data_IF_318056108740
#
_entry.id   IF_318056108740
#
_cell.length_a   1.000
_cell.length_b   1.000
_cell.length_c   1.000
_cell.angle_alpha   90.00
_cell.angle_beta   90.00
_cell.angle_gamma   90.00
#
_symmetry.space_group_name_H-M   'P 1'
#
loop_
_entity.id
_entity.type
_entity.pdbx_description
1 polymer ?
#
# COMPACT_ATOMS: atom_id res chain seq x y z
N UNK A 1 14.96 -8.61 34.94
CA UNK A 1 13.73 -8.74 34.84
C UNK A 1 13.65 -8.75 33.30
N UNK A 2 12.79 -10.03 32.39
CA UNK A 2 13.14 -10.19 31.68
C UNK A 2 12.54 -9.44 30.49
N UNK A 3 13.28 -8.69 29.24
CA UNK A 3 12.41 -8.44 28.37
C UNK A 3 11.20 -9.15 27.48
N UNK A 4 10.44 -9.48 27.86
CA UNK A 4 8.75 -9.93 27.48
C UNK A 4 9.23 -9.72 25.77
N UNK A 5 9.74 -10.83 24.99
CA UNK A 5 9.74 -11.27 23.34
C UNK A 5 8.30 -11.62 23.66
N UNK A 6 7.25 -11.33 23.25
CA UNK A 6 5.67 -12.17 22.61
C UNK A 6 6.40 -13.13 22.01
N UNK A 7 5.56 -14.13 22.38
CA UNK A 7 5.62 -15.49 21.92
C UNK A 7 4.88 -15.57 20.37
N UNK A 8 5.30 -16.14 19.39
CA UNK A 8 5.00 -15.95 18.21
C UNK A 8 3.49 -15.91 17.86
N UNK A 9 2.79 -16.88 18.57
CA UNK A 9 1.23 -16.90 18.65
C UNK A 9 0.67 -16.09 19.67
N UNK A 10 1.12 -15.06 20.38
CA UNK A 10 0.40 -13.85 21.06
C UNK A 10 0.61 -12.95 19.79
N UNK A 11 1.38 -13.01 19.18
CA UNK A 11 1.64 -11.93 18.03
C UNK A 11 0.74 -12.52 17.10
N UNK A 12 0.32 -13.25 16.80
CA UNK A 12 -0.88 -14.36 15.83
C UNK A 12 -2.31 -13.46 16.16
N UNK A 13 -2.43 -14.00 17.38
CA UNK A 13 -4.02 -13.45 18.15
C UNK A 13 -3.68 -11.66 17.92
N UNK A 14 -2.95 -11.65 18.44
CA UNK A 14 -2.70 -9.56 18.29
C UNK A 14 -3.03 -9.34 16.89
N UNK A 15 -2.53 -9.65 16.05
CA UNK A 15 -3.34 -9.70 14.18
C UNK A 15 -4.12 -9.80 13.94
N UNK A 16 -4.43 -10.72 14.31
CA UNK A 16 -6.10 -10.98 13.81
C UNK A 16 -7.14 -10.31 14.91
N UNK A 17 -6.92 -9.75 15.91
CA UNK A 17 -7.86 -9.08 16.62
C UNK A 17 -7.62 -7.15 15.92
N UNK A 18 -6.41 -7.20 15.55
CA UNK A 18 -6.07 -5.87 15.03
C UNK A 18 -6.65 -5.56 13.55
N UNK A 19 -6.89 -6.54 13.04
CA UNK A 19 -7.92 -6.74 11.28
C UNK A 19 -9.11 -7.00 11.76
N UNK A 20 -9.74 -7.32 13.12
CA UNK A 20 -11.28 -7.13 13.24
C UNK A 20 -11.61 -5.65 14.00
N UNK A 21 -10.94 -4.83 14.72
CA UNK A 21 -10.89 -3.85 14.76
C UNK A 21 -11.06 -2.80 13.77
N UNK A 22 -10.49 -3.09 12.41
CA UNK A 22 -10.82 -2.25 11.19
C UNK A 22 -11.92 -2.75 10.47
N UNK A 23 -12.89 -4.16 11.19
CA UNK A 23 -13.87 -4.35 10.33
C UNK A 23 -14.86 -3.13 10.33
N UNK A 24 -15.47 -2.57 9.17
CA UNK A 24 -16.69 -1.74 8.80
C UNK A 24 -17.96 -2.24 8.84
N UNK A 25 -19.00 -1.59 9.88
CA UNK A 25 -20.52 -1.17 8.98
C UNK A 25 -20.52 -0.97 7.19
N UNK A 26 -21.21 -2.12 6.27
CA UNK A 26 -21.22 -2.13 5.04
C UNK A 26 -22.44 -1.59 4.40
N UNK A 27 -23.09 -1.26 3.87
CA UNK A 27 -24.70 -0.94 3.17
C UNK A 27 -25.81 -2.60 2.72
N UNK A 28 -26.27 -2.31 3.30
CA UNK A 28 -27.27 -3.41 3.47
C UNK A 28 -27.28 -4.44 4.64
N UNK A 29 -26.74 -3.92 6.05
CA UNK A 29 -25.98 -5.00 7.09
C UNK A 29 -24.90 -5.79 6.83
N UNK A 30 -24.13 -5.93 5.71
CA UNK A 30 -23.22 -6.22 5.03
C UNK A 30 -21.65 -5.49 6.27
N UNK A 31 -20.58 -6.10 6.73
CA UNK A 31 -19.35 -5.31 6.81
C UNK A 31 -18.60 -5.68 5.79
N UNK A 32 -17.66 -4.75 6.06
CA UNK A 32 -16.27 -4.77 5.16
C UNK A 32 -15.47 -4.61 5.67
N UNK A 33 -14.10 -5.21 5.21
CA UNK A 33 -12.33 -4.83 5.61
C UNK A 33 -11.96 -3.36 4.41
N UNK A 34 -11.81 -2.71 4.75
CA UNK A 34 -11.47 -1.80 3.74
C UNK A 34 -10.18 -1.74 2.95
N UNK A 35 -9.51 -2.36 3.50
CA UNK A 35 -8.33 -2.99 3.09
C UNK A 35 -7.72 -4.57 2.35
N UNK A 36 -6.59 -4.54 1.61
CA UNK A 36 -6.84 -5.53 0.81
C UNK A 36 -5.31 -5.98 1.32
N UNK A 37 -4.36 -5.08 1.74
CA UNK A 37 -3.44 -5.61 2.15
C UNK A 37 -2.41 -5.00 3.59
N UNK A 38 -2.05 -6.50 3.94
CA UNK A 38 -1.83 -6.04 5.90
C UNK A 38 -0.34 -6.46 5.49
N UNK A 39 0.39 -5.17 5.76
CA UNK A 39 2.27 -5.89 6.29
C UNK A 39 2.10 -6.02 7.85
N UNK A 40 2.64 -6.81 8.28
CA UNK A 40 3.17 -7.07 8.96
C UNK A 40 4.76 -7.24 9.40
N UNK A 41 5.27 -6.18 10.18
CA UNK A 41 6.64 -5.72 10.81
C UNK A 41 6.79 -6.55 11.76
N UNK A 42 7.59 -7.45 12.25
CA UNK A 42 8.12 -8.37 13.40
C UNK A 42 9.66 -8.31 13.76
N UNK A 43 9.89 -7.75 14.90
CA UNK A 43 11.59 -7.89 15.62
C UNK A 43 11.94 -9.27 15.58
N UNK A 44 12.73 -9.39 14.73
CA UNK A 44 13.66 -11.01 14.88
C UNK A 44 14.85 -10.04 14.65
N UNK A 45 15.79 -9.99 16.13
CA UNK A 45 17.19 -9.60 16.11
C UNK A 45 18.15 -10.84 16.03
N UNK A 46 17.88 -11.99 15.78
CA UNK A 46 18.82 -13.64 15.26
C UNK A 46 17.57 -14.36 14.08
N UNK A 47 18.71 -14.93 13.71
CA UNK A 47 18.24 -15.73 12.55
C UNK A 47 17.13 -17.23 13.87
N UNK A 48 17.01 -17.80 14.66
CA UNK A 48 16.72 -18.27 15.63
C UNK A 48 15.36 -17.66 15.91
N UNK A 49 15.24 -16.25 15.84
CA UNK A 49 14.17 -15.24 16.11
C UNK A 49 13.20 -15.89 15.32
N UNK A 50 13.80 -15.12 14.13
CA UNK A 50 13.04 -15.43 12.54
C UNK A 50 12.56 -16.48 12.65
N UNK A 51 12.97 -18.19 12.42
CA UNK A 51 12.56 -18.84 12.35
C UNK A 51 11.50 -19.64 13.45
N UNK A 52 11.74 -19.35 14.39
CA UNK A 52 10.16 -19.48 15.24
C UNK A 52 9.30 -18.84 14.81
N UNK A 53 9.34 -17.64 14.16
CA UNK A 53 7.92 -16.54 13.83
C UNK A 53 7.83 -17.36 12.69
N UNK A 54 8.47 -17.42 11.96
CA UNK A 54 8.26 -18.12 10.08
C UNK A 54 7.13 -19.82 10.41
N UNK A 55 7.77 -20.52 11.76
CA UNK A 55 7.30 -22.05 11.95
C UNK A 55 5.74 -21.42 12.13
N UNK A 56 5.25 -20.48 13.16
CA UNK A 56 3.92 -19.85 13.58
C UNK A 56 3.14 -19.65 12.18
N UNK A 57 3.45 -18.92 11.52
CA UNK A 57 2.95 -17.84 10.64
C UNK A 57 3.24 -18.60 9.18
N UNK A 58 4.04 -19.65 8.91
CA UNK A 58 4.05 -20.10 7.18
C UNK A 58 3.24 -21.81 7.54
N UNK A 59 3.15 -21.64 9.04
CA UNK A 59 2.42 -23.30 9.37
C UNK A 59 1.16 -23.25 9.38
N UNK A 60 0.09 -24.41 9.80
CA UNK A 60 -0.90 -24.75 9.72
C UNK A 60 -1.46 -24.48 10.34
N UNK A 61 -3.08 -23.61 10.40
CA UNK A 61 -3.19 -23.15 9.45
C UNK A 61 -2.31 -21.67 9.29
N UNK A 62 -2.26 -21.06 8.20
CA UNK A 62 -1.18 -19.94 7.81
C UNK A 62 -1.52 -18.28 8.49
N UNK A 63 -0.90 -18.06 8.86
CA UNK A 63 -1.43 -16.32 9.51
C UNK A 63 -2.44 -15.73 8.23
N UNK A 64 -2.49 -15.69 7.14
CA UNK A 64 -3.21 -15.23 5.59
C UNK A 64 -4.36 -15.87 6.40
N UNK A 65 -4.87 -17.33 6.38
CA UNK A 65 -5.69 -18.25 6.13
C UNK A 65 -6.72 -17.81 7.35
N UNK A 66 -5.78 -17.41 9.20
CA UNK A 66 -6.21 -17.33 9.64
C UNK A 66 -7.08 -16.04 10.37
N UNK A 67 -6.59 -15.15 9.36
CA UNK A 67 -7.12 -14.14 8.93
C UNK A 67 -7.86 -13.53 8.19
N UNK A 68 -8.51 -14.36 7.25
CA UNK A 68 -9.15 -14.66 6.35
C UNK A 68 -10.01 -15.62 6.71
N UNK A 69 -10.57 -15.97 7.31
CA UNK A 69 -10.98 -16.58 8.38
C UNK A 69 -11.85 -16.10 9.14
N UNK A 70 -11.13 -15.27 9.82
CA UNK A 70 -11.90 -13.99 10.74
C UNK A 70 -12.39 -13.67 10.33
N UNK A 71 -11.79 -12.69 8.90
CA UNK A 71 -12.73 -11.90 8.15
C UNK A 71 -14.27 -12.64 7.62
N UNK A 72 -14.26 -13.71 7.38
CA UNK A 72 -15.13 -14.97 6.76
C UNK A 72 -15.99 -14.89 8.33
N UNK A 73 -16.22 -15.26 9.18
CA UNK A 73 -16.75 -15.45 10.59
C UNK A 73 -17.78 -13.96 11.13
N UNK A 74 -16.34 -12.76 10.47
CA UNK A 74 -17.44 -11.62 10.80
C UNK A 74 -18.29 -11.46 9.49
N UNK A 75 -18.39 -11.71 8.49
CA UNK A 75 -19.43 -11.48 7.53
C UNK A 75 -18.70 -10.50 6.54
N UNK A 76 -17.53 -10.58 6.49
CA UNK A 76 -17.07 -9.79 5.18
C UNK A 76 -16.52 -10.92 4.11
N UNK A 77 -17.47 -10.94 2.87
CA UNK A 77 -16.90 -11.65 1.87
C UNK A 77 -15.85 -10.85 0.97
N UNK A 78 -14.97 -11.95 0.76
CA UNK A 78 -14.20 -11.97 -0.53
C UNK A 78 -13.28 -10.85 -0.58
N UNK A 79 -12.24 -10.84 0.31
CA UNK A 79 -10.85 -9.60 0.06
C UNK A 79 -10.12 -10.60 -0.92
N UNK A 80 -9.67 -9.62 -1.48
CA UNK A 80 -8.37 -9.96 -2.67
C UNK A 80 -7.28 -9.53 -1.35
N UNK A 81 -6.85 -10.38 0.02
CA UNK A 81 -6.11 -10.43 1.03
C UNK A 81 -4.91 -10.26 0.65
N UNK A 82 -3.81 -9.39 0.64
CA UNK A 82 -2.41 -9.93 0.46
C UNK A 82 -1.68 -9.26 1.90
N UNK A 83 -0.76 -10.64 2.57
CA UNK A 83 -0.51 -10.40 4.09
C UNK A 83 1.01 -10.63 3.85
N UNK A 84 1.95 -9.55 4.02
CA UNK A 84 3.38 -9.75 4.07
C UNK A 84 3.70 -9.19 5.19
N UNK A 85 4.83 -10.03 5.45
CA UNK A 85 5.15 -10.55 6.53
C UNK A 85 6.73 -9.89 6.14
N UNK A 86 7.08 -9.41 6.99
CA UNK A 86 8.91 -8.46 7.35
C UNK A 86 9.69 -8.28 9.06
N UNK A 87 10.31 -9.59 8.49
CA UNK A 87 11.39 -9.13 9.95
C UNK A 87 12.58 -8.04 9.63
N UNK A 88 12.72 -7.34 10.94
CA UNK A 88 13.47 -6.54 10.92
C UNK A 88 14.33 -7.13 12.30
N UNK A 89 15.25 -6.18 12.49
CA UNK A 89 16.49 -6.63 13.68
C UNK A 89 16.34 -5.36 14.55
N UNK A 90 15.61 -4.43 13.86
CA UNK A 90 15.65 -3.30 15.03
C UNK A 90 13.74 -2.98 15.27
N UNK A 91 13.17 -2.61 16.00
CA UNK A 91 11.99 -2.13 16.27
C UNK A 91 11.92 -0.45 16.03
N UNK A 92 11.20 0.33 15.36
CA UNK A 92 11.24 1.54 15.16
C UNK A 92 10.27 2.43 15.78
N UNK A 93 10.71 3.65 16.53
CA UNK A 93 10.00 4.58 17.63
C UNK A 93 8.58 4.82 17.50
N UNK A 94 8.06 4.69 16.09
CA UNK A 94 6.39 4.96 15.99
C UNK A 94 5.62 3.75 16.21
N UNK A 95 6.35 2.17 16.42
CA UNK A 95 5.72 1.18 16.66
C UNK A 95 5.13 1.20 17.98
N UNK A 96 3.52 1.09 18.61
CA UNK A 96 2.92 0.92 19.23
C UNK A 96 3.66 -0.66 19.79
N UNK A 97 3.99 -1.46 19.34
CA UNK A 97 4.38 -2.64 20.29
C UNK A 97 6.10 -2.98 19.92
N UNK A 98 6.61 -3.13 20.97
CA UNK A 98 7.83 -3.24 20.83
C UNK A 98 8.48 -4.44 20.27
N UNK A 99 7.85 -5.25 20.08
CA UNK A 99 8.11 -6.62 19.09
C UNK A 99 7.50 -6.59 17.68
N UNK A 100 6.50 -5.84 17.48
CA UNK A 100 6.18 -5.82 16.07
C UNK A 100 5.15 -4.66 15.77
N UNK A 101 4.47 -4.21 14.51
CA UNK A 101 3.88 -3.63 13.89
C UNK A 101 3.09 -3.63 12.60
N UNK A 102 1.50 -3.66 12.77
CA UNK A 102 1.01 -3.62 11.24
C UNK A 102 0.55 -2.69 11.04
N UNK A 103 0.25 -2.67 9.49
CA UNK A 103 -0.11 -1.36 9.30
C UNK A 103 -1.12 -2.37 7.66
N UNK A 104 -2.17 -1.42 7.68
CA UNK A 104 -3.17 -1.59 6.77
C UNK A 104 -3.21 -0.94 5.29
N UNK A 105 -3.47 -1.05 4.40
CA UNK A 105 -3.62 -1.11 3.15
C UNK A 105 -4.34 -1.01 2.25
N UNK A 106 -5.04 -0.23 1.60
CA UNK A 106 -6.03 -0.48 0.26
C UNK A 106 -4.69 -0.22 -0.84
N UNK A 107 -5.05 -1.20 -1.72
CA UNK A 107 -3.75 -1.16 -2.78
C UNK A 107 -4.42 -2.11 -4.00
N UNK A 108 -4.93 -1.25 -4.93
CA UNK A 108 -6.07 -1.50 -6.08
C UNK A 108 -5.13 -3.00 -6.72
N UNK A 109 -5.91 -3.61 -7.68
CA UNK A 109 -5.22 -4.62 -8.09
C UNK A 109 -4.16 -4.45 -8.94
N UNK A 110 -3.64 -3.07 -9.28
CA UNK A 110 -3.01 -2.63 -10.14
C UNK A 110 -1.49 -2.92 -9.79
N UNK A 111 -1.22 -2.76 -8.57
CA UNK A 111 -0.40 -3.11 -6.93
C UNK A 111 -0.01 -4.18 -6.70
N UNK A 112 -0.81 -5.59 -6.89
CA UNK A 112 -0.75 -6.70 -6.14
C UNK A 112 -0.02 -7.76 -6.83
N UNK A 113 0.23 -7.54 -8.04
CA UNK A 113 0.97 -8.69 -9.05
C UNK A 113 2.11 -7.68 -9.69
N UNK A 114 3.41 -7.26 -9.46
CA UNK A 114 4.43 -7.94 -9.71
C UNK A 114 5.51 -7.03 -8.96
N UNK A 115 5.81 -6.90 -7.86
CA UNK A 115 6.78 -6.63 -7.15
C UNK A 115 7.99 -7.49 -7.15
N UNK A 116 7.88 -8.75 -8.00
CA UNK A 116 9.48 -9.48 -7.88
C UNK A 116 10.01 -10.26 -8.65
N UNK A 117 8.69 -10.63 -10.15
CA UNK A 117 9.03 -11.42 -11.19
C UNK A 117 9.28 -10.90 -12.78
N UNK A 118 9.53 -9.44 -12.77
CA UNK A 118 9.89 -9.32 -14.15
C UNK A 118 11.17 -8.86 -14.40
N UNK A 119 11.41 -8.12 -15.46
CA UNK A 119 12.70 -7.64 -15.88
C UNK A 119 13.10 -6.31 -15.22
N UNK A 120 14.10 -6.17 -14.65
CA UNK A 120 14.34 -4.75 -13.54
C UNK A 120 13.59 -3.42 -14.43
N UNK A 121 13.06 -2.43 -14.01
CA UNK A 121 12.09 -2.00 -14.32
C UNK A 121 13.02 -0.50 -15.34
N UNK A 122 13.00 -0.41 -16.56
CA UNK A 122 13.49 0.82 -17.35
C UNK A 122 13.74 2.21 -17.05
N UNK A 123 14.88 2.46 -17.32
CA UNK A 123 14.16 3.87 -16.54
C UNK A 123 13.23 4.82 -17.79
N UNK A 124 12.76 5.57 -16.73
CA UNK A 124 11.55 6.83 -17.08
C UNK A 124 11.93 7.99 -16.82
N UNK A 125 11.88 9.31 -17.61
CA UNK A 125 11.52 10.30 -17.28
C UNK A 125 10.65 10.83 -17.25
N UNK A 126 9.95 12.19 -16.79
CA UNK A 126 9.13 12.55 -16.59
C UNK A 126 9.12 14.04 -16.76
N UNK A 127 8.84 14.48 -17.64
CA UNK A 127 8.61 16.32 -16.98
C UNK A 127 7.38 16.89 -17.24
N UNK A 128 7.44 17.99 -16.13
CA UNK A 128 6.16 18.99 -15.65
C UNK A 128 6.35 19.63 -16.57
N UNK A 129 5.68 19.56 -18.02
CA UNK A 129 5.49 20.96 -19.22
C UNK A 129 4.62 21.97 -18.62
N UNK A 130 3.21 21.90 -18.05
CA UNK A 130 2.84 22.91 -17.30
C UNK A 130 2.27 22.93 -15.84
N UNK A 131 1.92 23.58 -15.48
CA UNK A 131 1.48 23.37 -14.17
C UNK A 131 2.45 23.55 -12.74
N UNK A 132 2.91 23.73 -11.66
CA UNK A 132 3.67 23.94 -10.65
C UNK A 132 3.63 22.21 -9.64
N UNK A 133 4.68 21.85 -9.98
CA UNK A 133 5.12 20.85 -9.11
C UNK A 133 6.23 20.49 -8.09
N UNK A 134 6.83 19.90 -7.25
CA UNK A 134 7.99 20.57 -6.41
C UNK A 134 9.42 20.23 -7.25
N UNK A 135 9.27 19.53 -8.31
CA UNK A 135 10.18 19.76 -9.87
C UNK A 135 10.13 19.24 -10.47
N UNK A 136 10.60 20.17 -11.59
CA UNK A 136 10.51 20.18 -13.15
C UNK A 136 10.28 18.99 -14.03
N UNK A 137 11.34 18.10 -13.57
CA UNK A 137 11.88 16.97 -14.25
C UNK A 137 12.08 15.86 -12.96
N UNK A 138 11.88 14.58 -12.79
CA UNK A 138 11.95 13.31 -11.98
C UNK A 138 12.27 12.07 -12.92
N UNK A 139 13.49 11.43 -12.46
CA UNK A 139 14.06 10.34 -13.10
C UNK A 139 13.37 8.42 -12.56
N UNK A 140 12.61 7.94 -12.99
CA UNK A 140 12.69 6.86 -11.96
C UNK A 140 12.81 5.76 -12.76
N UNK A 141 13.24 4.52 -11.48
CA UNK A 141 13.08 3.10 -12.18
C UNK A 141 12.27 2.33 -11.27
N UNK A 142 11.42 3.07 -10.68
CA UNK A 142 10.28 1.94 -10.13
C UNK A 142 9.48 1.61 -10.94
N UNK A 143 8.76 0.42 -10.24
CA UNK A 143 7.54 -0.14 -11.19
C UNK A 143 5.98 0.29 -10.88
N UNK A 144 6.13 1.40 -9.81
CA UNK A 144 4.73 2.47 -9.67
C UNK A 144 5.54 3.89 -9.14
N UNK A 145 4.60 4.69 -10.35
CA UNK A 145 5.22 6.07 -10.09
C UNK A 145 3.83 6.63 -9.63
N UNK A 146 2.90 7.18 -8.30
CA UNK A 146 1.97 7.74 -8.32
C UNK A 146 2.20 9.03 -8.48
N UNK A 147 1.15 9.90 -9.48
CA UNK A 147 0.62 10.99 -9.53
C UNK A 147 -0.14 11.85 -9.02
N UNK A 148 -0.16 12.85 -8.55
CA UNK A 148 -1.70 13.83 -8.08
C UNK A 148 -1.02 15.13 -7.41
N UNK A 149 -2.38 15.69 -6.98
CA UNK A 149 -1.71 17.02 -6.09
C UNK A 149 -1.62 16.27 -4.33
N UNK A 150 -0.68 17.18 -3.99
CA UNK A 150 -0.09 17.31 -2.86
C UNK A 150 0.95 15.83 -2.78
N UNK A 151 2.07 16.20 -2.18
CA UNK A 151 3.39 14.78 -1.62
C UNK A 151 2.44 13.98 -0.71
N UNK A 152 1.69 14.24 0.13
CA UNK A 152 0.66 13.07 0.92
C UNK A 152 -0.80 13.51 0.71
N UNK A 153 -1.40 12.71 0.39
CA UNK A 153 -2.76 12.17 0.30
C UNK A 153 -3.17 11.64 1.89
N UNK A 154 -4.15 12.34 2.94
CA UNK A 154 -4.73 11.99 3.85
C UNK A 154 -6.09 11.21 3.88
N UNK A 155 -6.66 11.08 4.08
CA UNK A 155 -8.06 11.07 4.59
C UNK A 155 -8.53 11.60 5.96
N UNK A 156 -10.18 12.10 5.70
CA UNK A 156 -10.81 12.66 7.06
C UNK A 156 -10.30 12.22 8.25
N UNK A 157 -9.73 11.37 8.83
CA UNK A 157 -9.23 11.32 9.79
C UNK A 157 -7.71 11.98 9.88
N UNK A 158 -7.01 12.52 9.35
CA UNK A 158 -5.61 12.85 8.67
C UNK A 158 -4.66 11.58 9.07
N UNK A 159 -4.94 10.56 8.24
CA UNK A 159 -4.17 9.16 7.89
C UNK A 159 -3.44 9.08 7.01
N UNK A 160 -2.47 9.12 6.62
CA UNK A 160 -1.35 8.69 5.36
C UNK A 160 -2.34 7.95 4.46
N UNK A 161 -3.08 8.09 3.13
CA UNK A 161 -3.59 7.05 2.46
C UNK A 161 -2.51 6.42 1.40
N UNK A 162 -1.54 7.81 0.72
CA UNK A 162 -1.02 7.77 -0.40
C UNK A 162 0.20 8.78 -0.50
N UNK A 163 1.32 8.27 -0.80
CA UNK A 163 2.28 9.07 -1.28
C UNK A 163 2.58 9.18 -2.62
N UNK A 164 2.52 10.90 -3.35
CA UNK A 164 2.70 11.13 -4.56
C UNK A 164 4.00 11.00 -4.68
N UNK A 165 4.49 10.29 -5.86
CA UNK A 165 6.17 10.63 -6.49
C UNK A 165 6.17 11.69 -7.37
N UNK A 166 5.13 12.12 -7.95
CA UNK A 166 5.11 13.20 -8.83
C UNK A 166 3.74 13.93 -8.22
N UNK A 167 4.58 15.24 -7.36
CA UNK A 167 3.12 15.74 -6.54
C UNK A 167 3.08 17.38 -7.24
N UNK A 168 1.88 17.55 -7.22
CA UNK A 168 1.45 19.16 -8.14
C UNK A 168 0.99 19.60 -6.61
N UNK A 169 2.10 21.15 -6.75
CA UNK A 169 1.54 21.80 -5.30
C UNK A 169 -0.37 22.49 -5.22
N UNK A 170 -0.33 22.44 -3.75
CA UNK A 170 -1.44 22.98 -3.67
C UNK A 170 -1.49 24.34 -3.64
N UNK A 171 -2.66 24.93 -4.10
CA UNK A 171 -2.76 26.77 -4.00
C UNK A 171 -1.98 27.57 -5.54
N UNK A 172 -1.62 26.50 -6.59
CA UNK A 172 -1.16 27.11 -7.64
C UNK A 172 -1.76 26.64 -8.75
N UNK A 173 -2.35 28.42 -9.10
CA UNK A 173 -3.70 28.45 -10.25
C UNK A 173 -5.09 27.29 -10.52
N UNK A 174 -5.45 27.30 -11.51
CA UNK A 174 -6.39 27.08 -12.39
C UNK A 174 -6.10 25.56 -12.60
N UNK A 175 -4.54 24.83 -13.18
CA UNK A 175 -4.03 24.20 -13.98
C UNK A 175 -3.62 22.57 -13.03
N UNK A 176 -3.23 23.65 -11.60
CA UNK A 176 -3.12 22.17 -10.56
C UNK A 176 -4.56 21.95 -10.03
N UNK A 177 -5.67 22.61 -10.09
CA UNK A 177 -6.65 22.55 -9.31
C UNK A 177 -7.30 21.19 -10.31
N UNK A 178 -7.50 20.79 -11.53
CA UNK A 178 -7.77 19.85 -12.51
C UNK A 178 -6.99 18.43 -11.86
N UNK A 179 -6.30 18.59 -11.62
CA UNK A 179 -4.93 17.26 -10.56
C UNK A 179 -5.82 17.03 -9.18
N UNK A 180 -6.28 15.62 -9.08
CA UNK A 180 -7.01 14.84 -7.72
C UNK A 180 -5.59 14.85 -7.25
N UNK A 181 -6.15 14.27 -6.09
CA UNK A 181 -5.20 14.20 -4.85
C UNK A 181 -4.52 12.73 -5.70
N UNK A 182 -5.38 11.94 -5.82
CA UNK A 182 -4.95 10.52 -6.37
C UNK A 182 -5.66 10.55 -7.59
N UNK A 183 -4.78 10.75 -8.76
CA UNK A 183 -4.84 11.20 -10.10
C UNK A 183 -5.04 9.98 -10.64
N UNK A 184 -4.09 9.65 -10.66
CA UNK A 184 -2.90 8.61 -12.13
C UNK A 184 -1.94 7.77 -11.38
N UNK A 185 -1.44 6.87 -11.97
CA UNK A 185 0.05 6.17 -11.81
C UNK A 185 0.38 5.64 -12.67
N UNK A 186 2.10 5.50 -13.38
CA UNK A 186 2.28 4.69 -14.06
C UNK A 186 2.87 3.47 -13.55
N UNK A 187 2.60 2.49 -14.21
CA UNK A 187 2.69 1.02 -13.72
C UNK A 187 4.13 0.52 -14.63
N UNK A 188 5.20 -0.35 -14.46
CA UNK A 188 5.50 -1.30 -14.75
C UNK A 188 5.41 -2.88 -15.45
N UNK A 189 4.68 -2.93 -16.44
CA UNK A 189 4.14 -4.62 -16.38
C UNK A 189 5.07 -5.01 -18.13
N UNK A 190 5.40 -6.53 -18.39
CA UNK A 190 5.64 -7.08 -19.44
C UNK A 190 6.71 -5.98 -20.22
N UNK A 191 7.39 -5.49 -19.56
CA UNK A 191 8.87 -4.71 -20.11
C UNK A 191 8.34 -3.44 -20.36
N UNK A 192 7.01 -2.61 -20.33
CA UNK A 192 6.51 -1.63 -20.32
C UNK A 192 5.78 -0.23 -19.34
N UNK A 193 6.07 0.95 -19.72
CA UNK A 193 5.16 1.35 -18.69
C UNK A 193 3.54 1.60 -19.21
N UNK A 194 2.85 1.92 -18.28
CA UNK A 194 1.73 2.36 -18.66
C UNK A 194 0.86 3.10 -17.59
N UNK A 195 -0.06 3.93 -18.26
CA UNK A 195 -0.56 5.16 -17.43
C UNK A 195 -2.07 4.62 -17.43
N UNK A 196 -2.55 4.62 -15.52
CA UNK A 196 -3.43 4.26 -15.20
C UNK A 196 -4.15 5.80 -14.30
N UNK A 197 -5.24 5.49 -14.78
CA UNK A 197 -5.91 6.72 -14.29
C UNK A 197 -6.95 6.25 -13.15
N UNK A 198 -6.58 6.62 -11.80
CA UNK A 198 -6.89 6.62 -10.60
C UNK A 198 -8.49 7.19 -10.27
N UNK A 199 -8.97 7.16 -11.03
CA UNK A 199 -10.57 7.77 -11.22
C UNK A 199 -10.46 9.15 -10.55
N UNK A 200 -9.58 10.02 -11.25
CA UNK A 200 -9.19 11.00 -11.40
C UNK A 200 -10.74 11.94 -11.75
N UNK A 201 -10.90 13.63 -11.42
CA UNK A 201 -11.81 13.91 -11.20
C UNK A 201 -12.41 15.06 -12.87
N UNK A 202 -11.34 14.97 -13.41
CA UNK A 202 -11.11 15.32 -14.58
C UNK A 202 -10.43 14.38 -15.95
N UNK A 203 -10.23 13.31 -15.33
CA UNK A 203 -9.43 11.86 -16.37
C UNK A 203 -8.63 12.36 -17.00
N UNK A 204 -7.92 10.88 -17.51
CA UNK A 204 -6.28 11.73 -17.46
C UNK A 204 -6.09 11.19 -19.14
N UNK A 205 -5.40 11.60 -19.87
CA UNK A 205 -5.51 11.39 -21.21
C UNK A 205 -3.98 11.30 -21.37
N UNK A 206 -3.69 10.48 -23.35
CA UNK A 206 -1.97 10.59 -23.10
C UNK A 206 -2.39 11.24 -24.36
N UNK A 207 -1.16 11.78 -25.23
CA UNK A 207 -1.10 12.62 -26.51
C UNK A 207 0.82 12.25 -26.85
N UNK A 208 0.20 11.25 -28.02
CA UNK A 208 1.57 10.95 -28.25
C UNK A 208 1.74 11.54 -30.16
N UNK A 209 2.43 12.51 -30.34
CA UNK A 209 2.98 13.85 -31.27
C UNK A 209 1.56 14.53 -31.25
N UNK A 210 1.14 15.27 -30.71
CA UNK A 210 0.13 15.71 -30.48
C UNK A 210 -1.36 15.23 -30.85
N UNK A 211 -1.73 14.34 -30.73
CA UNK A 211 -2.77 13.55 -30.83
C UNK A 211 -3.11 12.79 -29.49
N UNK A 212 -4.14 12.23 -29.39
CA UNK A 212 -4.83 11.61 -27.87
C UNK A 212 -4.42 10.35 -28.49
N UNK A 213 -4.17 9.42 -28.19
CA UNK A 213 -4.00 7.60 -27.92
C UNK A 213 -5.20 7.25 -26.84
N UNK A 214 -6.10 6.56 -27.30
CA UNK A 214 -6.61 5.93 -26.87
C UNK A 214 -6.54 4.52 -26.08
#
# INVERSE_FOLDING_TARGET
MGSGAREPLEIVYSIVEAVEHEIQPGGRGRRTFPFNRVTLSVLAPSRDARARFEAVFDGEPALRERIVDRLRSAGCEAVDLVVDVVYVTRGQKNWRDPGFHVDFARVTPVDAGDASRGPAAARIELTVSRGVAERRAYAFMARRIDLGRCAEVRDSRNRLIRTNHVAFAEGSGDVNQSVSRQHAHIGYASGDYRLYDDRSAHGTSILRNGRTVA
#
